data_IF_955193159240
#
_entry.id   IF_955193159240
#
_cell.length_a   1.000
_cell.length_b   1.000
_cell.length_c   1.000
_cell.angle_alpha   90.00
_cell.angle_beta   90.00
_cell.angle_gamma   90.00
#
_symmetry.space_group_name_H-M   'P 1'
#
loop_
_entity.id
_entity.type
_entity.pdbx_description
1 polymer ?
#
# COMPACT_ATOMS: atom_id res chain seq x y z
N UNK A 1 -0.02 9.28 30.55
CA UNK A 1 -0.27 9.08 29.01
C UNK A 1 -0.22 7.69 29.02
N UNK A 2 -1.16 6.73 28.72
CA UNK A 2 -1.46 5.36 28.85
C UNK A 2 -1.99 4.64 27.78
N UNK A 3 -2.97 5.56 27.35
CA UNK A 3 -4.13 4.69 26.80
C UNK A 3 -4.19 5.06 24.83
N UNK A 4 -2.81 6.02 24.56
CA UNK A 4 -2.77 6.14 23.19
C UNK A 4 -1.87 4.84 22.71
N UNK A 5 -1.07 4.30 23.64
CA UNK A 5 -0.28 3.23 23.24
C UNK A 5 -0.74 1.87 23.34
N UNK A 6 -1.99 1.40 23.84
CA UNK A 6 -2.83 0.40 23.85
C UNK A 6 -3.67 0.18 22.48
N UNK A 7 -4.59 1.89 22.31
CA UNK A 7 -4.99 1.90 20.95
C UNK A 7 -4.05 2.07 19.70
N UNK A 8 -3.16 2.36 19.50
CA UNK A 8 -2.17 1.89 18.61
C UNK A 8 -1.62 0.50 18.50
N UNK A 9 -1.05 -0.22 19.53
CA UNK A 9 -1.41 -1.33 19.53
C UNK A 9 -2.05 -2.05 19.41
N UNK A 10 -3.64 -2.26 19.02
CA UNK A 10 -4.78 -3.00 18.80
C UNK A 10 -5.14 -2.53 17.31
N UNK A 11 -4.89 -1.31 17.20
CA UNK A 11 -4.81 -0.89 15.67
C UNK A 11 -4.15 -1.18 14.56
N UNK A 12 -2.69 -1.23 14.99
CA UNK A 12 -2.10 -2.18 13.73
C UNK A 12 -2.17 -3.60 13.77
N UNK A 13 -2.55 -4.46 14.01
CA UNK A 13 -3.30 -5.85 13.45
C UNK A 13 -4.47 -5.34 12.58
N UNK A 14 -5.32 -4.46 12.89
CA UNK A 14 -6.38 -4.54 12.18
C UNK A 14 -6.06 -3.72 11.18
N UNK A 15 -4.72 -2.45 11.03
CA UNK A 15 -4.69 -1.94 9.74
C UNK A 15 -4.07 -2.72 8.97
N UNK A 16 -3.23 -3.97 9.47
CA UNK A 16 -2.31 -5.10 8.65
C UNK A 16 -3.29 -5.92 7.79
N UNK A 17 -4.55 -5.83 8.36
CA UNK A 17 -5.94 -6.74 7.74
C UNK A 17 -6.87 -5.83 7.08
N UNK A 18 -7.09 -4.78 6.54
CA UNK A 18 -7.73 -4.45 5.96
C UNK A 18 -6.64 -3.59 4.55
N UNK A 19 -5.14 -3.81 4.39
CA UNK A 19 -4.16 -3.71 3.69
C UNK A 19 -4.16 -5.20 2.96
N UNK A 20 -4.22 -6.28 3.43
CA UNK A 20 -4.22 -7.72 3.05
C UNK A 20 -5.42 -7.79 2.27
N UNK A 21 -6.84 -7.33 2.88
CA UNK A 21 -7.99 -7.43 2.30
C UNK A 21 -7.50 -6.22 0.70
N UNK A 22 -7.30 -5.44 1.29
CA UNK A 22 -6.96 -4.68 -0.21
C UNK A 22 -6.36 -4.97 -1.50
N UNK A 23 -4.51 -5.68 -1.34
CA UNK A 23 -3.88 -6.44 -2.23
C UNK A 23 -5.31 -7.88 -2.62
N UNK A 24 -6.14 -8.63 -1.93
CA UNK A 24 -6.79 -9.60 -2.37
C UNK A 24 -8.21 -9.10 -3.34
N UNK A 25 -8.31 -7.69 -3.16
CA UNK A 25 -9.57 -7.08 -3.88
C UNK A 25 -9.12 -6.75 -5.02
N UNK A 26 -7.65 -6.43 -5.38
CA UNK A 26 -6.70 -6.03 -6.43
C UNK A 26 -6.48 -7.24 -7.02
N UNK A 27 -6.22 -8.20 -6.78
CA UNK A 27 -6.19 -9.77 -7.27
C UNK A 27 -7.07 -9.82 -7.99
N UNK A 28 -8.34 -9.57 -7.83
CA UNK A 28 -10.05 -10.12 -8.12
C UNK A 28 -10.84 -8.82 -9.09
N UNK A 29 -9.99 -7.87 -9.17
CA UNK A 29 -10.54 -6.46 -9.89
C UNK A 29 -11.63 -5.90 -9.01
N UNK A 30 -11.43 -6.25 -7.72
CA UNK A 30 -13.02 -5.27 -6.72
C UNK A 30 -12.58 -4.01 -6.52
N UNK A 31 -13.48 -3.44 -6.47
CA UNK A 31 -13.24 -1.80 -6.38
C UNK A 31 -13.78 -1.35 -4.74
N UNK A 32 -14.37 -2.21 -4.28
CA UNK A 32 -15.49 -1.90 -3.48
C UNK A 32 -14.88 -2.14 -1.86
N UNK A 33 -14.87 -1.17 -1.58
CA UNK A 33 -14.22 -0.93 -0.46
C UNK A 33 -15.28 -1.26 1.25
N UNK A 34 -14.99 -2.38 1.79
CA UNK A 34 -16.22 -2.48 3.03
C UNK A 34 -15.76 -1.11 4.17
N UNK A 35 -14.74 -0.76 4.21
CA UNK A 35 -14.58 0.41 5.28
C UNK A 35 -15.09 1.84 4.97
N UNK A 36 -15.49 2.10 6.11
CA UNK A 36 -16.22 3.51 6.08
C UNK A 36 -14.96 4.28 5.82
N UNK A 37 -15.49 5.18 4.59
CA UNK A 37 -14.81 6.51 4.11
C UNK A 37 -13.77 7.15 5.14
N UNK A 38 -12.26 7.91 4.77
CA UNK A 38 -11.53 8.55 5.26
C UNK A 38 -11.13 8.12 6.45
N UNK A 39 -11.60 6.80 6.93
CA UNK A 39 -11.26 5.71 8.13
C UNK A 39 -9.45 5.20 8.02
N UNK A 40 -8.69 5.32 9.01
CA UNK A 40 -7.57 4.48 8.76
C UNK A 40 -7.66 3.57 8.23
N UNK A 41 -8.80 2.48 8.12
CA UNK A 41 -8.97 0.98 7.31
C UNK A 41 -9.27 1.49 6.00
N UNK A 42 -10.05 2.25 5.78
CA UNK A 42 -10.20 2.50 4.57
C UNK A 42 -8.95 2.91 3.88
N UNK A 43 -8.20 3.68 4.25
CA UNK A 43 -6.65 4.06 3.72
C UNK A 43 -5.40 2.74 3.66
N UNK A 44 -6.08 2.24 4.42
CA UNK A 44 -4.70 1.09 4.56
C UNK A 44 -5.42 0.01 3.10
N UNK A 45 -6.21 -0.06 3.29
CA UNK A 45 -7.30 -0.75 2.33
C UNK A 45 -7.15 -0.74 0.98
N UNK A 46 -7.17 1.19 0.77
CA UNK A 46 -6.64 1.56 -0.63
C UNK A 46 -5.01 1.42 -0.92
N UNK A 47 -4.37 1.75 -0.08
CA UNK A 47 -3.27 1.48 0.13
C UNK A 47 -2.97 0.07 -0.29
N UNK A 48 -3.12 -1.12 0.17
CA UNK A 48 -2.99 -2.31 -0.65
C UNK A 48 -3.63 -2.58 -1.78
N UNK A 49 -4.68 -1.89 -2.08
CA UNK A 49 -5.69 -1.95 -3.71
C UNK A 49 -4.58 -1.56 -4.56
N UNK A 50 -4.17 -0.05 -4.28
CA UNK A 50 -3.31 0.18 -5.12
C UNK A 50 -1.89 -0.02 -5.31
N UNK A 51 -1.42 -0.89 -4.29
CA UNK A 51 -0.23 -2.04 -4.35
C UNK A 51 0.12 -2.37 -5.45
N UNK A 52 -0.87 -3.43 -5.42
CA UNK A 52 -1.21 -4.17 -7.13
C UNK A 52 -1.68 -3.80 -8.38
N UNK A 53 -3.04 -2.76 -8.20
CA UNK A 53 -3.46 -2.05 -9.50
C UNK A 53 -2.90 -1.10 -10.47
N UNK A 54 -1.57 -0.73 -9.44
CA UNK A 54 -0.48 0.31 -10.19
C UNK A 54 0.80 -0.66 -10.65
N UNK A 55 0.70 -1.91 -10.40
CA UNK A 55 2.02 -2.30 -10.51
C UNK A 55 3.38 -2.05 -10.25
N UNK A 56 3.41 -1.47 -8.81
CA UNK A 56 4.79 -1.21 -8.05
C UNK A 56 5.73 -1.92 -7.96
N UNK A 57 5.89 -3.02 -8.44
CA UNK A 57 6.29 -4.22 -8.75
C UNK A 57 7.81 -3.79 -9.97
N UNK A 58 7.24 -2.72 -10.86
CA UNK A 58 8.07 -2.27 -11.85
C UNK A 58 8.53 -1.12 -11.45
N UNK A 59 9.31 -1.22 -10.90
CA UNK A 59 10.21 -0.02 -10.91
C UNK A 59 11.34 -0.83 -11.85
N UNK A 60 11.48 -0.30 -12.94
CA UNK A 60 12.52 -0.42 -13.64
C UNK A 60 14.13 -0.78 -13.22
N UNK A 61 14.01 -2.07 -13.11
CA UNK A 61 15.60 -2.96 -13.07
C UNK A 61 16.27 -2.85 -13.77
N UNK A 62 16.02 -2.00 -15.17
CA UNK A 62 16.78 -1.33 -16.25
C UNK A 62 17.47 -0.03 -15.89
N UNK A 63 17.76 0.12 -14.70
CA UNK A 63 19.02 0.95 -14.17
C UNK A 63 20.43 0.62 -15.06
N UNK A 64 19.80 1.20 -16.48
CA UNK A 64 20.74 1.32 -17.36
C UNK A 64 22.19 2.08 -16.86
N UNK A 65 23.48 1.68 -17.17
CA UNK A 65 24.50 1.63 -16.31
C UNK A 65 24.70 3.56 -17.09
N UNK A 66 24.66 4.61 -15.96
CA UNK A 66 24.21 5.88 -16.47
C UNK A 66 26.16 6.06 -17.23
N UNK A 67 25.89 5.92 -18.36
CA UNK A 67 27.55 6.28 -19.39
C UNK A 67 27.88 7.26 -19.52
N UNK A 68 28.92 8.06 -18.80
CA UNK A 68 29.64 9.05 -18.90
C UNK A 68 29.40 9.60 -20.36
N UNK A 69 29.04 11.28 -20.52
CA UNK A 69 28.84 11.70 -22.07
C UNK A 69 30.18 11.87 -22.28
N UNK A 70 31.05 10.82 -22.37
CA UNK A 70 32.63 11.90 -23.57
C UNK A 70 32.41 12.69 -24.24
N UNK A 71 32.45 13.93 -24.04
CA UNK A 71 32.44 15.40 -24.89
C UNK A 71 33.83 15.28 -25.49
N UNK A 72 33.84 14.72 -26.88
CA UNK A 72 35.26 15.18 -27.98
C UNK A 72 35.56 17.14 -27.94
#
# INVERSE_FOLDING_TARGET
>A
MRGNTDFSKKLAPLLRQAFRQGLEAATRGEDQNPYVPDSHLYHAWVAGWAMLSRGWGDVDASAAPIRPRSCS
#
